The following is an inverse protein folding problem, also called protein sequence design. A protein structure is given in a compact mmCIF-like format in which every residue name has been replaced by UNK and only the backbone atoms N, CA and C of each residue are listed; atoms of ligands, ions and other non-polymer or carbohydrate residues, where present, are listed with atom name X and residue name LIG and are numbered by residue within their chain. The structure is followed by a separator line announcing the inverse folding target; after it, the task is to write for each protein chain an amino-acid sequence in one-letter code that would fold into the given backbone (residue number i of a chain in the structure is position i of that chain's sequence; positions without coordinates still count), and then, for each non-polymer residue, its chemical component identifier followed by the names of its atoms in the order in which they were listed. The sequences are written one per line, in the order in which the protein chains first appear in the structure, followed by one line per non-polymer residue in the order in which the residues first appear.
data_IF_911800018660
#
_entry.id   IF_911800018660
#
_cell.length_a   1.000
_cell.length_b   1.000
_cell.length_c   1.000
_cell.angle_alpha   90.00
_cell.angle_beta   90.00
_cell.angle_gamma   90.00
#
_symmetry.space_group_name_H-M   'P 1'
#
loop_
_entity.id
_entity.type
_entity.pdbx_description
1 polymer ?
#
# COMPACT_ATOMS: atom_id res chain seq x y z
N UNK A 1 18.31 -3.11 11.22
CA UNK A 1 17.87 -1.98 12.26
C UNK A 1 16.20 -1.54 11.78
N UNK A 2 15.06 -2.04 12.72
CA UNK A 2 13.94 -1.22 12.68
C UNK A 2 13.77 0.42 11.97
N UNK A 3 14.11 0.97 12.49
CA UNK A 3 14.24 2.60 11.99
C UNK A 3 14.84 2.80 10.67
N UNK A 4 15.78 1.66 10.18
CA UNK A 4 16.65 1.72 8.75
C UNK A 4 15.68 1.40 7.92
N UNK A 5 14.86 0.30 8.21
CA UNK A 5 13.89 -0.49 6.98
C UNK A 5 12.43 0.52 7.26
N UNK A 6 12.17 1.26 7.96
CA UNK A 6 10.96 1.96 8.32
C UNK A 6 11.75 3.30 7.43
N UNK A 7 12.36 3.79 7.65
CA UNK A 7 12.72 5.02 6.53
C UNK A 7 13.24 4.66 5.07
N UNK A 8 13.58 3.37 4.53
CA UNK A 8 13.80 2.48 3.26
C UNK A 8 11.89 2.21 3.38
N UNK A 9 11.03 2.13 3.85
CA UNK A 9 9.50 1.89 3.27
C UNK A 9 9.03 3.32 3.11
N UNK A 10 9.43 4.17 3.75
CA UNK A 10 8.76 5.84 3.33
C UNK A 10 9.41 5.84 2.02
N UNK A 11 10.83 6.07 1.64
CA UNK A 11 11.22 6.28 0.76
C UNK A 11 10.64 6.02 -0.57
N UNK A 12 10.60 4.18 -0.15
CA UNK A 12 9.38 3.88 -1.41
C UNK A 12 8.42 4.17 -1.48
N UNK A 13 7.62 4.00 -0.25
CA UNK A 13 6.11 4.75 -1.15
C UNK A 13 6.52 5.91 -1.52
N UNK A 14 6.84 6.89 -1.04
CA UNK A 14 6.96 8.17 -1.75
C UNK A 14 7.87 7.93 -3.65
N UNK A 15 8.72 6.94 -3.93
CA UNK A 15 8.98 7.07 -5.18
C UNK A 15 7.69 5.98 -6.04
N UNK A 16 6.79 5.55 -5.19
CA UNK A 16 6.10 4.79 -6.03
C UNK A 16 4.57 5.62 -6.23
N UNK A 17 4.45 6.32 -5.31
CA UNK A 17 2.88 6.92 -4.97
C UNK A 17 2.78 8.74 -5.29
N UNK A 18 4.41 9.04 -5.05
CA UNK A 18 4.72 10.36 -4.67
C UNK A 18 3.81 11.25 -3.65
N UNK A 19 2.87 12.04 -3.91
CA UNK A 19 2.14 12.98 -2.94
C UNK A 19 0.66 11.93 -2.77
N UNK A 20 0.72 10.56 -3.13
CA UNK A 20 -0.62 9.92 -3.05
C UNK A 20 -0.47 8.90 -2.39
N UNK A 21 0.76 8.71 -1.63
CA UNK A 21 1.70 8.17 -0.45
C UNK A 21 0.84 8.03 0.73
N UNK A 22 0.18 6.95 1.03
CA UNK A 22 -1.08 6.45 2.09
C UNK A 22 -2.49 7.25 2.27
N UNK A 23 -2.65 7.39 1.03
CA UNK A 23 -4.12 8.27 0.39
C UNK A 23 -5.09 7.11 -0.05
N UNK A 24 -6.11 6.75 0.33
CA UNK A 24 -6.97 6.02 -0.55
C UNK A 24 -7.31 7.20 -1.47
N UNK A 25 -7.13 5.76 -2.61
CA UNK A 25 -7.37 6.69 -4.28
C UNK A 25 -8.46 5.30 -5.09
N UNK A 26 -10.04 5.46 -5.39
CA UNK A 26 -10.92 4.92 -6.33
C UNK A 26 -10.64 4.98 -7.41
N UNK A 27 -9.89 6.21 -8.28
CA UNK A 27 -9.78 6.47 -9.33
C UNK A 27 -9.08 7.78 -9.69
N UNK A 28 -8.45 7.63 -10.78
CA UNK A 28 -7.33 8.19 -10.76
C UNK A 28 -7.20 9.85 -11.04
N UNK A 29 -8.59 10.32 -10.98
CA UNK A 29 -9.31 11.45 -11.07
C UNK A 29 -9.66 12.16 -10.06
N UNK A 30 -9.88 10.97 -9.09
CA UNK A 30 -10.04 11.97 -7.57
C UNK A 30 -9.60 12.70 -7.20
N UNK A 31 -9.87 13.86 -6.50
CA UNK A 31 -9.14 14.34 -5.47
C UNK A 31 -8.39 14.23 -4.80
N UNK A 32 -7.24 14.39 -4.49
CA UNK A 32 -6.34 14.20 -3.57
C UNK A 32 -7.10 14.11 -1.60
N UNK A 33 -6.71 12.69 -1.17
CA UNK A 33 -7.86 12.67 -0.07
C UNK A 33 -6.93 12.59 1.31
N UNK A 34 -6.89 12.78 2.34
CA UNK A 34 -5.67 12.69 3.39
C UNK A 34 -5.19 11.59 3.64
N UNK A 35 -4.26 11.91 4.34
CA UNK A 35 -3.82 10.23 4.58
C UNK A 35 -4.57 9.61 5.39
N UNK A 36 -4.41 8.50 5.38
CA UNK A 36 -5.32 7.05 6.02
C UNK A 36 -4.46 6.42 6.64
N UNK A 37 -4.55 6.84 7.99
CA UNK A 37 -3.92 5.92 9.28
C UNK A 37 -3.72 4.37 9.18
N UNK A 38 -4.68 3.71 8.64
CA UNK A 38 -5.09 2.49 8.74
C UNK A 38 -3.94 2.37 7.06
N UNK A 39 -4.00 2.69 6.41
CA UNK A 39 -3.41 2.72 5.18
C UNK A 39 -2.03 2.92 5.68
N UNK A 40 -1.62 3.42 6.09
CA UNK A 40 -0.08 4.16 6.76
C UNK A 40 0.53 3.08 7.44
N UNK A 41 -0.20 2.35 8.57
CA UNK A 41 0.53 1.06 9.05
C UNK A 41 0.25 -0.05 8.41
N UNK A 42 -0.65 -0.27 7.45
CA UNK A 42 -0.66 -1.60 6.99
C UNK A 42 0.84 -1.40 5.57
N UNK A 43 0.84 -0.41 5.15
CA UNK A 43 1.23 -0.34 4.06
C UNK A 43 3.39 0.10 4.09
N UNK A 44 3.30 0.50 4.92
CA UNK A 44 4.72 0.71 6.08
C UNK A 44 5.60 -0.47 6.48
N UNK A 45 4.18 -1.66 6.85
CA UNK A 45 4.42 -2.98 7.34
C UNK A 45 5.74 -3.37 6.71
N UNK A 46 4.67 -3.74 5.00
CA UNK A 46 4.63 -4.73 3.84
C UNK A 46 6.10 -4.05 3.28
N UNK A 47 5.86 -2.63 3.22
CA UNK A 47 6.92 -2.19 2.74
C UNK A 47 8.56 -2.69 3.79
N UNK A 48 8.48 -2.22 4.25
CA UNK A 48 9.33 -2.56 5.53
C UNK A 48 9.95 -4.03 5.95
N UNK A 49 9.40 -5.11 5.37
CA UNK A 49 9.48 -6.27 5.58
C UNK A 49 10.16 -6.59 3.93
N UNK A 50 9.45 -5.95 2.83
CA UNK A 50 10.58 -6.37 1.65
C UNK A 50 12.20 -6.00 1.34
N UNK A 51 12.52 -6.97 0.75
CA UNK A 51 14.34 -6.58 0.61
C UNK A 51 14.32 -5.48 0.30
N UNK A 52 15.75 -5.40 0.27
CA UNK A 52 16.12 -3.56 -0.80
C UNK A 52 15.56 -4.13 -2.31
N UNK A 53 16.33 -5.52 -2.44
CA UNK A 53 15.76 -5.37 -4.28
C UNK A 53 13.97 -5.84 -4.52
N UNK A 54 13.64 -6.28 -3.67
CA UNK A 54 12.29 -5.91 -3.58
C UNK A 54 11.98 -4.39 -3.53
N UNK A 55 12.15 -4.03 -2.83
CA UNK A 55 11.43 -2.57 -3.09
C UNK A 55 11.79 -1.73 -4.46
N UNK A 56 13.26 -2.16 -4.58
CA UNK A 56 13.56 -1.71 -5.82
C UNK A 56 12.53 -2.09 -6.87
N UNK A 57 12.24 -3.02 -7.17
CA UNK A 57 11.44 -4.23 -8.54
C UNK A 57 10.01 -3.39 -8.40
N UNK A 58 9.62 -2.90 -6.82
CA UNK A 58 8.23 -2.22 -7.02
C UNK A 58 8.14 -0.39 -7.20
N UNK A 59 9.62 -0.32 -7.14
CA UNK A 59 9.15 1.28 -7.78
C UNK A 59 9.77 0.78 -9.16
N UNK A 60 10.48 0.67 -9.33
CA UNK A 60 10.40 -0.10 -10.83
C UNK A 60 9.52 -0.20 -11.98
N UNK A 61 7.96 -1.03 -11.04
CA UNK A 61 7.18 -1.29 -11.55
C UNK A 61 6.21 -0.91 -10.95
N UNK A 62 6.34 0.65 -10.73
CA UNK A 62 5.34 1.66 -9.86
C UNK A 62 3.81 1.68 -10.63
N UNK A 63 3.93 1.73 -12.09
CA UNK A 63 2.46 2.26 -12.51
C UNK A 63 1.55 0.87 -12.66
N UNK A 64 2.13 -0.81 -12.20
CA UNK A 64 1.60 -1.75 -11.89
C UNK A 64 0.84 -1.21 -10.37
N UNK A 65 1.71 -1.21 -9.58
CA UNK A 65 1.64 -0.92 -8.12
C UNK A 65 0.58 -0.23 -8.01
N UNK A 66 0.26 0.98 -8.59
CA UNK A 66 -0.69 2.46 -8.96
C UNK A 66 -2.26 1.62 -9.40
N UNK A 67 -1.82 0.96 -10.21
CA UNK A 67 -3.20 0.36 -10.68
C UNK A 67 -3.75 -0.76 -10.12
N UNK A 68 -3.18 -1.49 -9.30
CA UNK A 68 -3.52 -2.43 -8.87
C UNK A 68 -4.05 -1.80 -7.33
N UNK A 69 -3.69 -0.96 -6.85
CA UNK A 69 -3.89 -0.33 -5.81
C UNK A 69 -5.37 0.39 -5.56
N UNK A 70 -5.53 1.38 -6.76
CA UNK A 70 -6.84 1.75 -7.48
C UNK A 70 -7.64 0.77 -7.47
N UNK A 71 -7.14 -0.22 -8.34
CA UNK A 71 -8.79 -1.58 -8.30
C UNK A 71 -8.78 -2.33 -6.59
N UNK A 72 -7.24 -2.59 -5.52
CA UNK A 72 -7.85 -2.80 -4.53
C UNK A 72 -8.91 -2.06 -3.49
N UNK A 73 -8.80 -0.40 -4.22
CA UNK A 73 -9.68 0.52 -3.38
C UNK A 73 -10.96 0.12 -3.70
N UNK A 74 -11.41 -0.29 -4.62
CA UNK A 74 -12.73 -0.45 -4.88
C UNK A 74 -13.31 -1.62 -4.53
N UNK A 75 -12.51 -2.71 -4.45
CA UNK A 75 -13.04 -3.62 -3.26
C UNK A 75 -13.85 -3.01 -2.42
N UNK A 76 -14.92 -3.31 -1.89
CA UNK A 76 -15.80 -2.69 -0.90
C UNK A 76 -15.55 -2.95 0.55
N UNK A 77 -14.76 -4.63 0.61
CA UNK A 77 -14.34 -4.51 1.94
C UNK A 77 -13.26 -4.37 1.92
N UNK A 78 -12.07 -4.30 0.93
CA UNK A 78 -10.67 -3.60 1.40
C UNK A 78 -11.20 -1.86 1.86
N UNK A 79 -12.08 -0.94 1.35
CA UNK A 79 -12.21 0.21 1.43
C UNK A 79 -12.77 0.30 2.98
N UNK A 80 -13.97 -0.38 3.32
CA UNK A 80 -14.40 -0.36 4.75
C UNK A 80 -13.37 -0.56 5.87
N UNK A 81 -12.57 -1.63 5.49
CA UNK A 81 -10.97 -1.88 6.44
C UNK A 81 -10.32 -0.98 6.37
N UNK A 82 -10.77 0.25 5.53
CA UNK A 82 -9.32 1.92 5.99
C UNK A 82 -10.53 2.61 6.00
N UNK A 83 -11.48 2.62 6.21
CA UNK A 83 -12.52 4.10 6.29
C UNK A 83 -13.32 3.81 7.65
N UNK A 84 -14.11 2.74 7.79
CA UNK A 84 -14.85 2.74 9.27
C UNK A 84 -15.19 1.56 10.03
N UNK A 85 -14.30 0.33 9.29
CA UNK A 85 -13.79 -0.87 10.73
C UNK A 85 -12.45 -1.13 10.73
N UNK A 86 -11.78 0.39 11.16
CA UNK A 86 -10.45 0.33 10.80
C UNK A 86 -9.49 -0.40 12.39
N UNK A 87 -10.81 -0.35 13.09
CA UNK A 87 -9.90 -1.42 14.36
C UNK A 87 -10.68 -3.07 15.10
N UNK A 88 -11.40 -3.23 13.89
CA UNK A 88 -12.21 -5.02 13.88
C UNK A 88 -11.14 -5.54 13.29
N UNK A 89 -10.79 -6.68 14.14
CA UNK A 89 -9.76 -8.05 14.04
C UNK A 89 -9.78 -8.23 12.56
N UNK A 90 -10.77 -8.84 11.83
CA UNK A 90 -11.09 -8.80 10.61
C UNK A 90 -10.67 -7.68 9.61
N UNK A 91 -11.05 -6.30 9.82
CA UNK A 91 -10.65 -5.39 9.02
C UNK A 91 -8.92 -5.32 9.08
N UNK A 92 -8.47 -5.36 9.87
CA UNK A 92 -7.14 -5.35 9.94
C UNK A 92 -6.23 -6.71 9.18
N UNK A 93 -7.01 -8.42 9.17
CA UNK A 93 -6.53 -8.95 8.83
C UNK A 93 -6.58 -8.72 7.41
N UNK A 94 -7.93 -8.51 6.97
CA UNK A 94 -8.36 -8.45 5.47
C UNK A 94 -7.38 -7.40 4.59
N UNK A 95 -7.25 -6.01 5.35
CA UNK A 95 -6.47 -5.27 4.80
C UNK A 95 -4.88 -5.30 4.64
N UNK A 96 -4.26 -6.13 5.38
CA UNK A 96 -2.72 -6.65 5.38
C UNK A 96 -2.72 -7.69 4.51
N UNK A 97 -3.74 -8.67 4.32
CA UNK A 97 -3.62 -10.00 3.45
C UNK A 97 -3.81 -9.28 2.16
N UNK A 98 -4.30 -8.60 1.62
CA UNK A 98 -4.56 -8.02 0.57
C UNK A 98 -3.39 -6.97 0.37
N UNK A 99 -3.11 -5.97 0.84
CA UNK A 99 -1.54 -5.45 0.80
C UNK A 99 -0.44 -6.44 0.42
N UNK A 100 -0.53 -7.27 1.36
CA UNK A 100 0.44 -8.67 0.76
C UNK A 100 0.07 -9.06 -0.44
N UNK A 101 -0.82 -9.86 -0.83
CA UNK A 101 -1.10 -10.33 -1.74
C UNK A 101 -0.75 -9.29 -3.30
N UNK A 102 -0.91 -7.90 -3.36
CA UNK A 102 -1.14 -7.14 -3.83
C UNK A 102 0.68 -7.17 -4.45
N UNK A 103 1.47 -6.84 -3.29
CA UNK A 103 2.77 -6.96 -3.49
C UNK A 103 3.91 -7.91 -4.14
N UNK A 104 3.33 -9.42 -3.60
CA UNK A 104 3.42 -10.32 -4.13
C UNK A 104 3.21 -10.64 -5.85
N UNK A 105 2.07 -10.63 -6.26
CA UNK A 105 1.79 -10.10 -7.57
C UNK A 105 2.41 -9.37 -8.34
N UNK A 106 2.68 -8.65 -7.89
CA UNK A 106 3.73 -7.44 -8.66
C UNK A 106 5.33 -7.94 -8.73
N UNK A 107 5.70 -8.39 -7.73
CA UNK A 107 6.59 -8.86 -7.75
C UNK A 107 7.13 -10.01 -8.47
N UNK A 108 6.00 -10.80 -8.93
CA UNK A 108 5.76 -12.06 -9.70
C UNK A 108 6.14 -11.77 -10.77
N UNK A 109 5.70 -10.74 -11.28
CA UNK A 109 5.78 -9.49 -12.81
C UNK A 109 6.73 -9.57 -13.44
N UNK A 110 7.05 -10.12 -14.45
CA UNK A 110 8.16 -10.13 -15.36
C UNK A 110 8.36 -9.22 -16.54
#
# INVERSE_FOLDING_TARGET
DMSTQFDKAMKAAWSIFNNDAFRKRRNIYDRRKPINKALFETLSVWLAKCTNNERQQLVAKKSIVQRLFVELNNDEKFYYALSSGTGQKESVNYRHRKIKEMIETVLKEK
#
